data_IF_322772718180
#
_entry.id   IF_322772718180
#
_cell.length_a   1.000
_cell.length_b   1.000
_cell.length_c   1.000
_cell.angle_alpha   90.00
_cell.angle_beta   90.00
_cell.angle_gamma   90.00
#
_symmetry.space_group_name_H-M   'P 1'
#
loop_
_entity.id
_entity.type
_entity.pdbx_description
1 polymer ?
#
# COMPACT_ATOMS: atom_id res chain seq x y z
N UNK A 1 0.68 25.34 11.32
CA UNK A 1 2.03 24.88 10.44
C UNK A 1 2.90 26.31 10.74
N UNK A 2 4.04 25.64 11.42
CA UNK A 2 4.98 26.86 11.85
C UNK A 2 6.24 25.85 10.69
N UNK A 3 7.26 26.84 9.74
CA UNK A 3 8.14 26.53 8.75
C UNK A 3 9.30 27.08 9.46
N UNK A 4 10.52 26.59 8.93
CA UNK A 4 11.63 27.08 9.79
C UNK A 4 12.02 28.56 9.02
N UNK A 5 11.73 28.87 8.75
CA UNK A 5 11.96 30.49 7.68
C UNK A 5 10.99 31.38 8.85
N UNK A 6 10.32 31.39 9.78
CA UNK A 6 9.60 31.90 10.48
C UNK A 6 8.07 32.13 9.66
N UNK A 7 7.88 31.89 8.44
CA UNK A 7 6.37 31.28 8.03
C UNK A 7 5.94 30.78 8.44
N UNK A 8 4.27 31.15 8.99
CA UNK A 8 3.36 30.36 9.85
C UNK A 8 2.10 30.39 9.09
N UNK A 9 0.96 29.53 9.67
CA UNK A 9 0.07 29.87 9.08
C UNK A 9 -1.18 28.63 9.22
N UNK A 10 -2.42 29.07 10.06
CA UNK A 10 -3.41 28.06 10.15
C UNK A 10 -4.52 27.30 9.45
N UNK A 11 -4.48 26.43 8.55
CA UNK A 11 -6.09 25.79 7.92
C UNK A 11 -7.37 25.53 9.26
N UNK A 12 -8.15 26.14 8.72
CA UNK A 12 -9.47 26.26 9.14
C UNK A 12 -10.22 25.05 8.40
N UNK A 13 -11.05 24.19 8.80
CA UNK A 13 -12.12 23.70 8.14
C UNK A 13 -13.49 24.26 8.32
N UNK A 14 -14.03 25.00 7.60
CA UNK A 14 -15.50 25.65 7.68
C UNK A 14 -16.45 24.92 6.92
N UNK A 15 -17.46 25.35 6.83
CA UNK A 15 -18.61 24.83 6.12
C UNK A 15 -18.58 25.14 4.68
N UNK A 16 -17.66 25.86 4.00
CA UNK A 16 -17.43 26.84 2.78
C UNK A 16 -16.18 26.27 2.24
N UNK A 17 -15.54 25.30 3.40
CA UNK A 17 -14.01 24.94 2.58
C UNK A 17 -13.00 24.50 3.73
N UNK A 18 -11.81 25.04 3.33
CA UNK A 18 -10.55 25.65 4.25
C UNK A 18 -10.30 26.74 3.79
N UNK A 19 -10.29 27.68 5.20
CA UNK A 19 -9.45 28.87 5.26
C UNK A 19 -8.19 28.96 5.42
N UNK A 20 -6.95 30.21 4.89
CA UNK A 20 -5.98 30.48 5.90
C UNK A 20 -5.91 31.59 6.41
N UNK A 21 -5.46 31.33 7.43
CA UNK A 21 -4.60 32.62 8.84
C UNK A 21 -3.04 32.67 8.39
N UNK A 22 -2.83 33.70 8.93
CA UNK A 22 -1.07 33.95 8.69
C UNK A 22 -0.66 33.91 10.06
N UNK A 23 -1.50 33.43 11.07
CA UNK A 23 -0.72 32.62 11.94
C UNK A 23 -1.53 31.05 12.80
N UNK A 24 -0.60 30.42 13.71
CA UNK A 24 -0.48 28.87 13.27
C UNK A 24 -0.76 29.14 15.25
N UNK A 25 -1.10 30.08 15.80
CA UNK A 25 -1.38 30.36 17.66
C UNK A 25 -2.80 29.71 17.40
N UNK A 26 -3.26 29.27 18.30
CA UNK A 26 -4.60 28.66 18.82
C UNK A 26 -5.03 27.38 17.79
N UNK A 27 -4.12 26.90 17.09
CA UNK A 27 -4.53 25.97 16.20
C UNK A 27 -4.59 24.50 17.28
N UNK A 28 -5.61 23.63 17.32
CA UNK A 28 -5.54 22.73 17.52
C UNK A 28 -4.21 21.57 17.39
N UNK A 29 -3.84 21.66 16.24
CA UNK A 29 -2.73 21.06 15.71
C UNK A 29 -1.72 21.64 15.48
N UNK A 30 -0.36 21.61 15.75
CA UNK A 30 0.78 22.69 15.31
C UNK A 30 2.08 21.71 14.51
N UNK A 31 2.17 21.79 13.90
CA UNK A 31 3.20 21.22 13.37
C UNK A 31 4.60 21.82 12.93
N UNK A 32 5.42 21.49 12.91
CA UNK A 32 6.97 22.00 12.86
C UNK A 32 7.79 21.07 11.26
N UNK A 33 7.93 22.14 10.36
CA UNK A 33 8.99 21.26 9.32
C UNK A 33 9.01 22.60 8.47
N UNK A 34 10.42 22.37 7.50
CA UNK A 34 10.59 23.08 6.57
C UNK A 34 9.63 22.91 5.02
N UNK A 35 9.90 24.06 4.26
CA UNK A 35 9.26 24.46 2.91
C UNK A 35 9.27 22.97 1.92
N UNK A 36 10.14 22.66 1.63
CA UNK A 36 10.75 21.31 0.83
C UNK A 36 10.06 20.34 1.52
N UNK A 37 9.82 20.04 2.59
CA UNK A 37 9.03 18.37 2.93
C UNK A 37 7.77 19.03 3.17
N UNK A 38 6.92 20.76 2.92
CA UNK A 38 5.94 20.71 2.70
C UNK A 38 5.61 20.57 1.81
N UNK A 39 5.85 20.82 0.85
CA UNK A 39 6.13 20.96 -1.19
C UNK A 39 5.88 19.44 -1.20
N UNK A 40 6.89 18.22 -0.79
CA UNK A 40 6.74 16.89 -1.05
C UNK A 40 5.07 16.68 -0.08
N UNK A 41 4.76 16.76 0.34
CA UNK A 41 3.70 16.50 1.29
C UNK A 41 2.40 17.24 -0.15
N UNK A 42 2.15 18.17 -0.79
CA UNK A 42 1.49 18.86 -1.64
C UNK A 42 1.51 18.01 -3.11
N UNK A 43 2.86 17.80 -3.03
CA UNK A 43 3.18 16.84 -4.64
C UNK A 43 2.71 15.69 -4.01
N UNK A 44 2.65 14.89 -2.97
CA UNK A 44 2.24 13.47 -2.98
C UNK A 44 3.87 12.51 -3.27
N UNK A 45 4.68 13.47 -3.08
CA UNK A 45 5.77 12.59 -3.34
C UNK A 45 6.21 12.10 -1.66
N UNK A 46 5.60 12.41 -0.79
CA UNK A 46 5.63 12.08 0.09
C UNK A 46 4.34 11.77 0.86
N UNK A 47 3.50 10.86 1.47
CA UNK A 47 2.51 10.71 2.64
C UNK A 47 2.52 12.04 3.87
N UNK A 48 1.80 12.18 4.90
CA UNK A 48 2.15 12.91 6.20
C UNK A 48 2.52 11.60 7.33
N UNK A 49 2.18 10.54 6.92
CA UNK A 49 2.82 9.12 7.70
C UNK A 49 4.05 9.17 7.33
N UNK A 50 4.66 8.92 5.99
CA UNK A 50 5.92 8.93 5.15
C UNK A 50 7.06 9.86 6.12
N UNK A 51 6.15 11.38 5.53
CA UNK A 51 6.98 12.30 6.66
C UNK A 51 7.33 12.12 8.21
N UNK A 52 6.44 11.81 8.55
CA UNK A 52 6.79 11.48 10.24
C UNK A 52 7.54 10.05 10.48
N UNK A 53 7.33 9.49 9.54
CA UNK A 53 8.57 8.53 10.01
C UNK A 53 9.78 8.69 9.83
N UNK A 54 10.04 9.17 8.63
CA UNK A 54 11.33 10.05 8.78
C UNK A 54 11.82 11.10 9.61
N UNK A 55 10.84 11.53 10.62
CA UNK A 55 11.10 12.47 11.15
C UNK A 55 11.32 13.93 10.61
N UNK A 56 11.23 13.83 9.52
CA UNK A 56 10.58 15.56 8.58
C UNK A 56 9.80 16.11 8.90
N UNK A 57 8.39 15.81 9.86
CA UNK A 57 7.63 16.22 10.24
C UNK A 57 7.67 16.44 11.83
N UNK A 58 7.70 17.65 12.77
CA UNK A 58 7.28 17.14 13.90
C UNK A 58 6.02 17.81 14.55
N UNK A 59 5.32 17.21 15.53
CA UNK A 59 4.47 17.47 16.08
C UNK A 59 4.59 18.19 17.17
N UNK A 60 4.36 19.81 17.43
CA UNK A 60 4.72 20.33 18.25
C UNK A 60 3.72 20.84 19.20
N UNK A 61 2.20 20.62 18.99
CA UNK A 61 0.86 20.71 19.49
C UNK A 61 -0.30 20.08 18.79
N UNK A 62 -1.36 19.09 19.92
CA UNK A 62 -2.05 18.55 19.57
C UNK A 62 -1.51 16.84 19.79
N UNK A 63 -2.29 15.71 18.93
CA UNK A 63 -2.95 14.07 18.46
C UNK A 63 -1.94 13.90 17.33
N UNK A 64 -1.28 13.05 17.26
CA UNK A 64 -1.43 12.21 15.98
C UNK A 64 -2.95 11.99 15.23
N UNK A 65 -4.15 11.61 15.90
CA UNK A 65 -5.16 11.25 15.42
C UNK A 65 -5.74 12.54 14.34
N UNK A 66 -5.53 13.28 15.17
CA UNK A 66 -5.61 14.66 14.23
C UNK A 66 -5.02 15.16 13.16
N UNK A 67 -3.82 14.91 12.98
CA UNK A 67 -2.64 15.41 11.87
C UNK A 67 -3.00 14.22 11.07
N UNK A 68 -3.51 12.80 11.09
CA UNK A 68 -4.03 11.68 9.92
C UNK A 68 -5.29 12.40 9.68
N UNK A 69 -6.41 13.12 10.10
CA UNK A 69 -7.68 13.44 9.93
C UNK A 69 -7.32 14.65 8.96
N UNK A 70 -6.10 15.39 8.54
CA UNK A 70 -5.92 16.49 7.87
C UNK A 70 -5.72 15.88 6.33
N UNK A 71 -5.04 14.73 6.35
CA UNK A 71 -4.01 14.21 5.14
C UNK A 71 -5.59 14.69 3.69
N UNK A 72 -6.19 13.43 4.23
CA UNK A 72 -7.22 13.80 2.94
C UNK A 72 -8.12 15.02 2.65
N UNK A 73 -8.30 16.15 3.36
CA UNK A 73 -8.46 17.35 2.73
C UNK A 73 -7.99 17.94 2.39
N UNK A 74 -6.18 17.89 2.85
CA UNK A 74 -4.81 18.54 2.09
C UNK A 74 -4.69 18.32 1.01
N UNK A 75 -4.97 16.87 0.34
CA UNK A 75 -4.45 16.14 -0.73
C UNK A 75 -6.09 16.57 -1.52
N UNK A 76 -7.32 16.78 -1.03
CA UNK A 76 -8.03 17.02 -1.87
C UNK A 76 -8.56 17.99 -2.40
N UNK A 77 -7.75 18.80 -1.82
CA UNK A 77 -7.33 20.83 -1.84
C UNK A 77 -6.32 21.16 -2.92
N UNK A 78 -4.67 20.47 -2.93
CA UNK A 78 -3.96 20.13 -3.94
C UNK A 78 -4.19 20.07 -5.11
N UNK A 79 -4.62 18.17 -4.72
CA UNK A 79 -4.70 17.65 -6.09
C UNK A 79 -5.96 17.04 -6.74
N UNK A 80 -7.24 18.06 -6.27
CA UNK A 80 -8.48 17.75 -6.93
C UNK A 80 -9.11 16.50 -6.59
N UNK A 81 -8.30 15.72 -5.81
CA UNK A 81 -9.11 14.77 -5.35
C UNK A 81 -10.17 14.33 -4.41
N UNK A 82 -11.42 13.28 -4.56
CA UNK A 82 -12.55 13.54 -3.95
C UNK A 82 -12.36 12.43 -2.79
N UNK A 83 -12.99 12.85 -1.31
CA UNK A 83 -12.72 12.32 0.10
C UNK A 83 -13.82 11.24 -0.29
N UNK A 84 -13.42 10.15 0.04
CA UNK A 84 -14.25 8.56 0.24
C UNK A 84 -15.26 8.62 1.06
N UNK A 85 -16.55 8.49 0.55
CA UNK A 85 -17.51 8.67 1.53
C UNK A 85 -18.57 6.86 1.39
N UNK A 86 -19.68 7.06 2.69
CA UNK A 86 -20.33 5.61 2.14
C UNK A 86 -21.05 5.22 0.59
N UNK A 87 -21.43 6.84 0.42
CA UNK A 87 -22.29 6.81 -0.89
C UNK A 87 -21.39 6.66 -2.55
N UNK A 88 -20.14 6.21 -2.18
CA UNK A 88 -19.14 5.63 -3.69
C UNK A 88 -19.00 4.31 -2.98
N UNK A 89 -19.43 3.77 -2.07
CA UNK A 89 -19.26 2.13 -1.98
C UNK A 89 -19.80 1.47 -3.20
N UNK A 90 -19.01 1.06 -3.85
CA UNK A 90 -20.07 0.58 -5.41
C UNK A 90 -21.29 -0.59 -4.95
N UNK A 91 -22.01 -0.68 -5.93
CA UNK A 91 -22.75 -1.91 -5.59
C UNK A 91 -22.00 -3.12 -5.90
N UNK A 92 -22.78 -4.27 -5.55
CA UNK A 92 -22.44 -6.08 -5.44
C UNK A 92 -21.97 -6.25 -6.79
N UNK A 93 -20.51 -6.15 -7.49
CA UNK A 93 -20.00 -6.81 -8.36
C UNK A 93 -19.54 -7.73 -8.48
N UNK A 94 -19.44 -8.49 -9.60
CA UNK A 94 -18.64 -9.97 -9.90
C UNK A 94 -17.16 -9.58 -9.68
N UNK A 95 -16.43 -9.97 -8.41
CA UNK A 95 -15.11 -10.08 -8.07
C UNK A 95 -14.53 -11.51 -8.23
N UNK A 96 -15.13 -12.73 -8.38
CA UNK A 96 -14.38 -13.88 -8.78
C UNK A 96 -14.47 -14.15 -9.93
N UNK A 97 -13.59 -14.88 -10.62
CA UNK A 97 -12.81 -14.81 -12.18
C UNK A 97 -12.61 -16.37 -11.90
N UNK A 98 -12.29 -17.07 -13.07
CA UNK A 98 -11.80 -18.38 -13.55
C UNK A 98 -10.74 -17.33 -14.56
N UNK A 99 -9.45 -17.67 -14.69
CA UNK A 99 -8.29 -17.28 -16.24
C UNK A 99 -9.05 -17.37 -17.52
N UNK A 100 -9.31 -16.35 -17.79
CA UNK A 100 -9.81 -16.42 -19.48
C UNK A 100 -10.97 -16.20 -19.59
N UNK A 101 -12.01 -15.90 -18.50
CA UNK A 101 -13.16 -15.50 -18.47
C UNK A 101 -13.22 -14.46 -19.35
N UNK A 102 -14.26 -13.37 -19.75
CA UNK A 102 -14.40 -12.30 -20.40
C UNK A 102 -13.67 -11.35 -19.87
N UNK A 103 -12.71 -10.99 -20.15
CA UNK A 103 -11.66 -9.86 -20.18
C UNK A 103 -12.59 -7.94 -19.92
N UNK A 104 -13.67 -7.78 -20.31
CA UNK A 104 -14.51 -6.40 -20.37
C UNK A 104 -14.70 -6.70 -19.13
N UNK A 105 -15.35 -7.80 -18.79
CA UNK A 105 -16.42 -8.15 -17.43
C UNK A 105 -15.42 -7.93 -16.27
N UNK A 106 -14.23 -8.84 -16.50
CA UNK A 106 -12.73 -8.73 -15.25
C UNK A 106 -12.07 -7.31 -15.54
N UNK A 107 -12.40 -6.34 -16.89
CA UNK A 107 -11.77 -4.77 -16.87
C UNK A 107 -12.51 -3.81 -16.16
N UNK A 108 -13.84 -4.26 -16.14
CA UNK A 108 -15.34 -3.44 -15.75
C UNK A 108 -15.30 -3.42 -14.14
N UNK A 109 -14.80 -4.68 -13.85
CA UNK A 109 -14.84 -5.22 -12.36
C UNK A 109 -13.61 -4.63 -11.29
N UNK A 110 -12.79 -4.53 -11.98
CA UNK A 110 -11.40 -4.35 -11.51
C UNK A 110 -11.36 -2.31 -11.03
N UNK A 111 -11.69 -1.65 -12.24
CA UNK A 111 -12.07 -0.27 -12.58
C UNK A 111 -12.89 0.12 -10.69
N UNK A 112 -14.21 -0.82 -11.18
CA UNK A 112 -15.14 -0.48 -10.22
C UNK A 112 -14.84 -0.52 -8.23
N UNK A 113 -14.06 -1.80 -8.61
CA UNK A 113 -14.06 -2.16 -7.08
C UNK A 113 -12.66 -2.56 -6.39
N UNK A 114 -11.84 -1.79 -7.12
CA UNK A 114 -10.18 -2.10 -6.61
C UNK A 114 -9.43 -3.12 -6.60
N UNK A 115 -9.93 -4.09 -6.90
CA UNK A 115 -9.66 -5.80 -7.27
C UNK A 115 -10.35 -6.84 -7.66
N UNK A 116 -9.83 -7.95 -8.09
CA UNK A 116 -10.66 -9.17 -8.66
C UNK A 116 -9.76 -9.99 -8.23
N UNK A 117 -10.49 -11.37 -7.63
CA UNK A 117 -9.74 -12.60 -7.77
C UNK A 117 -9.45 -13.47 -8.80
N UNK A 118 -8.57 -14.05 -9.29
CA UNK A 118 -9.19 -14.84 -10.68
C UNK A 118 -7.90 -15.86 -10.21
N UNK A 119 -8.82 -17.42 -10.60
CA UNK A 119 -8.52 -18.48 -10.25
C UNK A 119 -7.92 -19.34 -10.95
N UNK A 120 -7.73 -20.48 -10.94
CA UNK A 120 -6.94 -21.22 -11.85
C UNK A 120 -6.02 -20.42 -13.05
N UNK A 121 -5.58 -19.59 -12.53
CA UNK A 121 -3.96 -18.97 -13.47
C UNK A 121 -2.73 -19.82 -13.74
N UNK A 122 -2.74 -20.58 -12.45
CA UNK A 122 -1.55 -21.21 -11.89
C UNK A 122 -2.16 -22.73 -11.56
N UNK A 123 -1.38 -24.14 -12.46
CA UNK A 123 -1.38 -25.12 -11.93
C UNK A 123 -0.97 -25.18 -10.38
N UNK A 124 -1.42 -26.46 -9.50
CA UNK A 124 -1.34 -27.19 -8.57
C UNK A 124 0.77 -27.46 -8.35
N UNK A 125 0.85 -28.14 -10.01
CA UNK A 125 2.39 -28.00 -9.79
C UNK A 125 3.09 -26.84 -9.57
N UNK A 126 2.69 -25.99 -10.11
CA UNK A 126 3.52 -24.55 -10.20
C UNK A 126 3.58 -24.45 -8.95
N UNK A 127 2.11 -24.19 -8.10
CA UNK A 127 2.33 -23.58 -6.75
C UNK A 127 3.05 -24.11 -5.87
N UNK A 128 3.28 -25.31 -6.01
CA UNK A 128 4.50 -26.50 -4.86
C UNK A 128 5.26 -26.11 -5.36
N UNK A 129 6.24 -25.73 -6.97
CA UNK A 129 7.33 -25.26 -6.92
C UNK A 129 7.69 -24.18 -6.29
N UNK A 130 7.00 -23.35 -6.76
CA UNK A 130 7.03 -21.85 -5.70
C UNK A 130 6.90 -21.75 -4.52
N UNK A 131 6.78 -22.73 -3.83
CA UNK A 131 6.21 -22.90 -2.63
C UNK A 131 7.36 -23.80 -1.67
N UNK A 132 8.26 -24.56 -2.52
CA UNK A 132 9.48 -25.44 -2.32
C UNK A 132 10.71 -24.43 -2.24
N UNK A 133 10.80 -23.35 -3.33
CA UNK A 133 11.85 -22.91 -3.23
C UNK A 133 11.17 -21.43 -2.20
N UNK A 134 10.32 -21.14 -1.93
CA UNK A 134 10.42 -20.31 -0.84
C UNK A 134 10.78 -20.61 0.53
N UNK A 135 10.73 -21.99 0.74
CA UNK A 135 11.11 -22.72 2.02
C UNK A 135 12.53 -23.08 2.21
N UNK A 136 12.73 -23.03 1.10
CA UNK A 136 14.68 -23.48 1.03
C UNK A 136 15.01 -22.14 1.04
N UNK A 137 14.73 -20.89 0.52
CA UNK A 137 15.21 -19.73 0.62
C UNK A 137 14.97 -19.43 2.27
N UNK A 138 13.99 -19.41 2.84
CA UNK A 138 13.44 -19.56 3.99
C UNK A 138 14.74 -19.75 5.04
N UNK A 139 15.05 -21.20 4.62
CA UNK A 139 16.03 -21.99 5.70
C UNK A 139 17.27 -21.28 6.07
N UNK A 140 17.97 -20.64 4.49
CA UNK A 140 18.85 -19.83 4.45
C UNK A 140 18.94 -18.32 4.85
N UNK A 141 17.61 -17.33 5.05
CA UNK A 141 17.67 -16.33 5.83
C UNK A 141 18.04 -16.11 6.84
N UNK A 142 18.47 -14.86 6.94
CA UNK A 142 19.03 -14.63 8.17
C UNK A 142 18.41 -12.99 8.53
N UNK A 143 18.56 -12.87 9.67
CA UNK A 143 17.58 -11.48 10.40
C UNK A 143 19.12 -10.36 9.79
N UNK A 144 19.97 -10.32 9.67
CA UNK A 144 21.31 -9.33 8.89
C UNK A 144 21.36 -9.51 7.48
N UNK A 145 20.75 -10.14 6.28
CA UNK A 145 20.55 -10.18 4.74
C UNK A 145 20.10 -9.37 4.22
N UNK A 146 19.47 -8.17 4.78
CA UNK A 146 19.13 -7.21 4.21
C UNK A 146 17.67 -7.28 3.36
N UNK A 147 17.64 -8.75 2.87
CA UNK A 147 16.07 -9.17 1.93
C UNK A 147 15.19 -10.10 2.78
N UNK A 148 15.37 -10.09 4.23
CA UNK A 148 14.19 -10.84 4.46
C UNK A 148 13.57 -9.65 6.01
N UNK A 149 12.22 -10.04 6.34
CA UNK A 149 11.90 -9.57 7.47
C UNK A 149 11.32 -10.15 8.34
N UNK A 150 11.42 -9.70 9.99
CA UNK A 150 11.60 -11.14 10.66
C UNK A 150 10.88 -10.39 11.84
N UNK A 151 9.87 -10.99 12.50
CA UNK A 151 8.75 -10.51 13.74
C UNK A 151 8.93 -11.79 14.76
N UNK A 152 9.07 -10.87 15.63
CA UNK A 152 9.12 -11.81 17.01
C UNK A 152 8.03 -12.75 17.79
N UNK A 153 7.57 -13.36 18.24
CA UNK A 153 6.62 -14.15 18.79
C UNK A 153 6.33 -13.83 20.55
N UNK A 154 6.01 -14.30 21.67
CA UNK A 154 5.65 -13.96 22.96
C UNK A 154 6.23 -14.90 23.61
N UNK A 155 6.93 -15.67 22.84
CA UNK A 155 8.41 -16.24 23.76
C UNK A 155 9.83 -15.89 23.25
N UNK A 156 9.51 -15.18 22.55
CA UNK A 156 11.14 -14.00 21.93
C UNK A 156 11.67 -14.95 20.69
N UNK A 157 11.26 -15.69 19.95
CA UNK A 157 11.54 -16.52 19.27
C UNK A 157 10.91 -16.11 17.77
N UNK A 158 12.64 -15.61 16.97
CA UNK A 158 12.51 -14.89 15.53
C UNK A 158 11.89 -15.84 14.31
N UNK A 159 10.95 -14.68 13.55
CA UNK A 159 10.42 -15.73 12.49
C UNK A 159 10.01 -14.97 11.33
N UNK A 160 10.90 -15.76 10.04
CA UNK A 160 10.51 -14.65 8.86
C UNK A 160 9.69 -15.09 7.84
N UNK A 161 8.94 -13.52 7.96
CA UNK A 161 7.68 -13.65 7.83
C UNK A 161 7.45 -12.60 6.46
N UNK A 162 8.44 -12.29 5.82
CA UNK A 162 8.54 -11.41 4.25
C UNK A 162 10.13 -12.16 3.75
N UNK A 163 10.38 -13.21 2.10
CA UNK A 163 11.55 -12.64 1.78
C UNK A 163 10.84 -11.53 0.70
N UNK A 164 12.23 -11.05 0.12
CA UNK A 164 12.06 -10.16 -1.22
C UNK A 164 12.97 -10.23 -2.23
N UNK A 165 13.14 -9.59 -3.17
CA UNK A 165 13.88 -9.56 -4.35
C UNK A 165 14.22 -11.33 -4.87
N UNK A 166 12.89 -12.10 -4.63
CA UNK A 166 12.49 -13.24 -4.80
C UNK A 166 13.03 -13.73 -6.40
N UNK A 167 13.26 -12.65 -7.14
CA UNK A 167 13.47 -12.63 -8.49
C UNK A 167 15.45 -12.94 -8.93
N UNK A 168 15.45 -12.48 -7.86
CA UNK A 168 17.02 -12.16 -7.71
C UNK A 168 17.79 -14.08 -7.28
N UNK A 169 18.70 -14.62 -8.00
CA UNK A 169 18.81 -16.25 -7.88
C UNK A 169 18.15 -17.24 -8.18
N UNK A 170 16.64 -16.26 -8.75
CA UNK A 170 15.37 -17.73 -8.98
C UNK A 170 15.40 -17.64 -10.58
N UNK A 171 15.32 -18.48 -11.52
CA UNK A 171 14.90 -18.71 -12.49
C UNK A 171 13.38 -18.97 -12.59
N UNK A 172 12.91 -19.53 -11.22
CA UNK A 172 11.41 -19.59 -11.77
C UNK A 172 10.84 -18.14 -11.20
N UNK A 173 11.06 -17.68 -10.23
CA UNK A 173 10.43 -16.25 -9.71
C UNK A 173 10.97 -14.77 -11.05
N UNK A 174 11.85 -14.83 -11.01
CA UNK A 174 13.13 -14.11 -12.45
C UNK A 174 11.73 -14.15 -13.96
N UNK A 175 11.01 -14.87 -13.88
CA UNK A 175 10.19 -15.31 -15.08
C UNK A 175 8.43 -14.78 -14.77
N UNK A 176 8.49 -14.52 -13.67
CA UNK A 176 6.90 -14.10 -13.23
C UNK A 176 6.58 -12.93 -13.93
N UNK A 177 7.42 -11.76 -14.00
CA UNK A 177 7.26 -10.11 -14.90
C UNK A 177 7.01 -10.22 -16.25
N UNK A 178 7.62 -11.08 -16.89
CA UNK A 178 7.09 -11.68 -18.23
C UNK A 178 6.29 -12.71 -18.22
N UNK A 179 5.87 -13.45 -17.47
CA UNK A 179 4.66 -14.26 -17.62
C UNK A 179 3.20 -14.35 -18.31
N UNK A 180 3.33 -14.89 -19.66
CA UNK A 180 1.94 -14.07 -20.45
C UNK A 180 0.83 -14.00 -19.97
N UNK A 181 0.43 -14.92 -18.82
CA UNK A 181 -0.73 -14.68 -17.99
C UNK A 181 -0.63 -13.61 -16.71
N UNK A 182 0.07 -13.61 -16.14
CA UNK A 182 -0.28 -12.21 -15.51
C UNK A 182 0.64 -10.69 -16.07
N UNK A 183 0.71 -10.69 -18.07
CA UNK A 183 0.84 -9.57 -18.61
C UNK A 183 -0.25 -9.07 -19.18
N UNK A 184 -1.68 -10.59 -19.06
CA UNK A 184 -2.95 -10.29 -19.81
C UNK A 184 -3.61 -9.84 -18.72
N UNK A 185 -3.48 -10.49 -17.31
CA UNK A 185 -3.88 -9.68 -16.04
C UNK A 185 -3.71 -8.09 -15.84
N UNK A 186 -2.43 -8.01 -16.00
CA UNK A 186 -1.78 -6.33 -15.65
C UNK A 186 -2.50 -5.30 -17.43
N UNK A 187 -3.01 -6.12 -18.17
CA UNK A 187 -3.50 -5.35 -19.38
C UNK A 187 -5.18 -5.00 -18.98
N UNK A 188 -5.74 -5.47 -18.05
CA UNK A 188 -7.01 -5.39 -17.77
C UNK A 188 -7.37 -3.75 -16.91
N UNK A 189 -6.51 -3.59 -16.22
CA UNK A 189 -5.98 -2.03 -16.22
C UNK A 189 -6.23 -0.98 -17.13
N UNK A 190 -6.89 -0.21 -16.84
CA UNK A 190 -7.53 0.98 -18.12
C UNK A 190 -6.07 2.09 -18.48
N UNK A 191 -5.01 2.02 -17.54
CA UNK A 191 -3.64 2.38 -18.14
C UNK A 191 -2.66 1.41 -18.10
N UNK A 192 -1.85 1.91 -19.29
CA UNK A 192 -0.50 0.55 -19.59
C UNK A 192 0.36 0.65 -18.94
N UNK A 193 0.16 -0.71 -18.14
CA UNK A 193 0.71 -1.13 -17.09
C UNK A 193 2.21 -1.66 -17.23
N UNK A 194 3.87 -1.72 -16.79
CA UNK A 194 4.73 -2.59 -17.14
C UNK A 194 5.32 -3.26 -15.94
N UNK A 195 5.84 -4.13 -16.06
CA UNK A 195 6.32 -4.90 -15.10
C UNK A 195 7.53 -4.28 -14.34
N UNK A 196 7.75 -4.06 -13.23
CA UNK A 196 8.87 -3.17 -12.36
C UNK A 196 9.25 -4.23 -11.28
N UNK A 197 9.93 -5.27 -11.49
CA UNK A 197 10.12 -6.21 -10.44
C UNK A 197 11.46 -6.23 -9.54
N UNK A 198 12.22 -5.32 -9.74
CA UNK A 198 13.29 -3.70 -9.28
C UNK A 198 12.63 -2.98 -8.43
N UNK A 199 11.25 -2.53 -8.38
CA UNK A 199 10.85 -1.59 -7.55
C UNK A 199 10.67 -1.80 -6.05
N UNK A 200 10.24 -1.19 -5.07
CA UNK A 200 9.99 -1.12 -3.39
C UNK A 200 10.62 -2.89 -3.54
N UNK A 201 10.17 -3.81 -2.72
CA UNK A 201 10.65 -4.66 -2.32
C UNK A 201 10.94 -6.21 -3.25
N UNK A 202 10.70 -5.54 -4.56
CA UNK A 202 10.90 -6.46 -5.84
C UNK A 202 9.53 -7.67 -5.87
N UNK A 203 9.83 -9.15 -6.39
CA UNK A 203 9.02 -10.09 -6.07
C UNK A 203 9.31 -10.41 -4.97
N UNK A 204 8.58 -9.81 -3.70
CA UNK A 204 8.22 -10.67 -2.68
C UNK A 204 7.14 -12.17 -2.40
N UNK A 205 7.49 -12.46 -1.36
CA UNK A 205 6.25 -13.49 -0.74
C UNK A 205 6.04 -12.71 1.22
N UNK A 206 4.99 -13.06 1.25
CA UNK A 206 4.37 -12.19 2.48
C UNK A 206 4.36 -14.31 2.83
N UNK A 207 5.00 -14.31 4.29
CA UNK A 207 3.92 -15.60 5.17
C UNK A 207 3.44 -15.11 6.62
N UNK A 208 2.20 -15.10 6.27
CA UNK A 208 1.29 -15.09 7.79
C UNK A 208 1.73 -15.95 8.95
N UNK A 209 3.14 -15.18 9.57
CA UNK A 209 2.92 -16.03 11.24
C UNK A 209 1.81 -15.92 12.48
N UNK A 210 1.35 -17.03 13.05
CA UNK A 210 0.43 -16.75 13.92
C UNK A 210 1.23 -16.67 15.22
N UNK A 211 0.40 -15.39 16.27
CA UNK A 211 0.84 -15.65 17.67
C UNK A 211 2.12 -14.39 17.49
N UNK A 212 2.42 -13.65 16.48
CA UNK A 212 3.64 -12.38 16.82
C UNK A 212 3.25 -10.82 17.39
N UNK A 213 4.32 -10.94 18.52
CA UNK A 213 4.14 -9.79 19.35
C UNK A 213 4.76 -8.33 18.97
N UNK A 214 5.87 -8.57 18.54
CA UNK A 214 7.18 -7.70 18.16
C UNK A 214 7.12 -7.91 16.82
N UNK A 215 7.14 -6.44 15.56
CA UNK A 215 7.13 -6.90 14.33
C UNK A 215 6.08 -6.79 13.23
N UNK A 216 5.65 -6.35 11.91
CA UNK A 216 4.83 -6.13 11.17
C UNK A 216 4.46 -7.54 10.68
N UNK A 217 3.67 -8.36 11.28
CA UNK A 217 2.90 -9.42 10.51
C UNK A 217 1.38 -8.84 10.31
N UNK A 218 0.94 -8.06 10.84
CA UNK A 218 -0.53 -7.52 10.35
C UNK A 218 -0.24 -6.63 9.98
N UNK A 219 -0.60 -5.88 8.81
CA UNK A 219 -1.03 -4.61 8.41
C UNK A 219 -1.92 -4.19 8.59
N UNK A 220 -2.17 -2.74 9.09
CA UNK A 220 -2.80 -1.89 9.33
C UNK A 220 -3.84 -1.42 8.17
N UNK A 221 -4.91 -1.08 7.67
CA UNK A 221 -5.76 -0.56 6.39
C UNK A 221 -4.69 0.50 5.96
N UNK A 222 -4.54 0.16 4.85
CA UNK A 222 -3.23 1.07 4.05
C UNK A 222 -3.90 0.97 2.66
N UNK A 223 -2.67 1.49 1.81
CA UNK A 223 -2.85 1.97 0.16
C UNK A 223 -1.36 1.36 0.10
N UNK A 224 -0.64 0.68 -0.95
CA UNK A 224 0.36 0.48 -1.18
C UNK A 224 1.15 2.19 -1.39
N UNK A 225 0.67 2.29 -2.03
CA UNK A 225 1.42 4.12 -2.04
C UNK A 225 1.46 4.96 -0.97
N UNK A 226 0.57 4.31 0.42
CA UNK A 226 0.23 5.22 1.42
C UNK A 226 1.46 5.88 2.35
N UNK A 227 3.15 5.76 1.94
CA UNK A 227 4.08 6.22 1.94
C UNK A 227 4.38 6.94 1.35
N UNK A 228 3.44 7.55 0.08
CA UNK A 228 3.97 8.58 -0.23
C UNK A 228 4.19 7.69 -2.05
N UNK A 229 5.11 8.86 -3.04
CA UNK A 229 5.56 8.20 -4.16
C UNK A 229 4.35 8.10 -5.03
N UNK A 230 3.29 8.66 -5.26
CA UNK A 230 1.85 8.27 -5.84
C UNK A 230 2.11 8.97 -7.33
N UNK A 231 2.96 9.77 -7.18
CA UNK A 231 3.37 10.43 -9.03
C UNK A 231 3.53 9.81 -9.67
N UNK A 232 4.54 8.31 -8.89
CA UNK A 232 5.71 7.75 -9.74
C UNK A 232 5.42 6.16 -9.80
N UNK A 233 4.75 5.91 -8.55
CA UNK A 233 4.38 4.57 -8.59
C UNK A 233 2.87 4.13 -8.92
N UNK A 234 1.57 5.48 -9.10
CA UNK A 234 0.32 5.37 -9.50
C UNK A 234 0.50 5.83 -11.15
N UNK A 235 -0.79 5.01 -11.55
CA UNK A 235 -1.13 3.86 -11.80
C UNK A 235 -0.68 2.93 -11.62
N UNK A 236 -0.79 1.77 -10.75
CA UNK A 236 0.17 0.56 -10.21
C UNK A 236 -1.21 -0.27 -10.07
N UNK A 237 -0.85 -1.36 -10.17
CA UNK A 237 -1.32 -3.11 -10.08
C UNK A 237 -0.45 -4.01 -9.22
N UNK A 238 -0.88 -4.38 -8.03
CA UNK A 238 -0.14 -5.54 -7.54
C UNK A 238 -0.85 -6.74 -7.95
N UNK A 239 -0.20 -7.96 -8.45
CA UNK A 239 -0.34 -9.20 -8.14
C UNK A 239 -0.14 -10.05 -7.52
N UNK A 240 -1.07 -10.68 -6.65
CA UNK A 240 -0.73 -11.26 -5.71
C UNK A 240 -0.87 -13.07 -6.22
N UNK A 241 0.07 -14.01 -6.05
CA UNK A 241 -0.21 -15.20 -6.05
C UNK A 241 -0.52 -16.00 -4.74
N UNK A 242 -1.48 -16.37 -4.68
CA UNK A 242 -1.50 -17.37 -3.20
C UNK A 242 -1.06 -18.72 -3.48
N UNK A 243 -0.35 -18.63 -2.55
CA UNK A 243 0.67 -20.46 -2.63
C UNK A 243 -0.02 -21.54 -1.74
N UNK A 244 -0.94 -21.02 -0.34
CA UNK A 244 -1.45 -21.92 0.10
C UNK A 244 -2.81 -21.24 0.64
N UNK A 245 -3.89 -22.14 1.37
CA UNK A 245 -5.06 -21.90 1.39
C UNK A 245 -5.41 -20.16 2.51
N UNK A 246 -5.43 -19.65 2.19
CA UNK A 246 -6.05 -18.09 2.67
C UNK A 246 -7.19 -18.26 3.03
N UNK A 247 -7.67 -18.08 4.60
CA UNK A 247 -9.11 -17.59 5.10
C UNK A 247 -8.80 -17.04 6.33
N UNK A 248 -10.00 -16.99 7.27
CA UNK A 248 -10.39 -15.79 8.00
C UNK A 248 -9.05 -16.52 9.52
N UNK A 249 -9.00 -17.45 9.46
CA UNK A 249 -8.25 -18.22 10.42
C UNK A 249 -6.39 -18.00 10.19
N UNK A 250 -6.20 -18.43 8.56
CA UNK A 250 -4.99 -18.31 8.20
C UNK A 250 -4.36 -16.28 7.87
N UNK A 251 -5.46 -15.88 8.08
CA UNK A 251 -5.14 -14.70 7.55
C UNK A 251 -5.04 -14.21 5.92
N UNK A 252 -6.39 -13.91 5.38
CA UNK A 252 -6.84 -13.61 4.28
C UNK A 252 -6.86 -11.94 3.78
N UNK A 253 -6.30 -11.42 2.57
CA UNK A 253 -6.61 -9.99 2.38
C UNK A 253 -7.82 -9.59 2.51
N UNK A 254 -7.76 -8.02 2.65
CA UNK A 254 -9.23 -8.02 2.91
C UNK A 254 -9.24 -6.77 2.30
N UNK A 255 -10.35 -5.96 1.26
CA UNK A 255 -10.12 -5.18 0.69
C UNK A 255 -11.36 -4.72 0.94
N UNK A 256 -11.33 -2.92 0.61
CA UNK A 256 -12.00 -1.73 1.11
C UNK A 256 -12.57 -1.53 -0.62
N UNK A 257 -14.15 -1.79 -0.96
CA UNK A 257 -14.22 -1.49 -2.03
C UNK A 257 -14.16 -0.01 -2.37
N UNK A 258 -14.02 0.79 -3.73
CA UNK A 258 -14.40 1.41 -4.42
C UNK A 258 -13.08 2.68 -3.82
N UNK A 259 -12.49 2.28 -3.58
CA UNK A 259 -11.40 3.24 -2.94
C UNK A 259 -10.29 3.72 -4.05
N UNK A 260 -9.85 3.08 -5.02
CA UNK A 260 -9.27 3.80 -6.25
C UNK A 260 -8.54 4.83 -6.51
N UNK A 261 -9.96 5.73 -6.59
CA UNK A 261 -9.76 7.38 -6.96
C UNK A 261 -10.43 8.08 -5.63
N UNK A 262 -10.51 7.48 -4.72
CA UNK A 262 -10.66 8.53 -3.27
C UNK A 262 -9.79 8.23 -2.44
N UNK A 263 -9.66 9.53 -1.61
CA UNK A 263 -9.07 9.99 -0.30
C UNK A 263 -9.47 8.90 1.24
N UNK A 264 -9.17 8.10 1.73
CA UNK A 264 -10.08 7.73 2.44
C UNK A 264 -9.38 8.75 3.69
N UNK A 265 -10.53 9.12 4.78
CA UNK A 265 -10.03 9.20 5.74
C UNK A 265 -9.96 8.68 7.45
#
# INVERSE_FOLDING_TARGET
MKLSEGHEFRLSSTNQGIELDKSADGAKVVLGTDIDTWENLASESWSMMGLILQNKISLLAGQFHHLAAWEAPLQALYNNRPIFSNEDIPDEEPYIFDYGFDGKQMSDSLSKLGFILVKNVFSADEIELMSNEIEERKLTATVDDKRSWWATDKRGEEHCCRLTYLNEGSKQFSQLPNDERLLNLANLAEEKLFPTPDHGDGISVVMKVPEIEHGLSDLPWHRDCGMGGHPLICPGLNIGVQLDEANEESGQLMFLLGLIDFLAV
#
